data_IF_367060244754
#
_entry.id   IF_367060244754
#
_cell.length_a   1.000
_cell.length_b   1.000
_cell.length_c   1.000
_cell.angle_alpha   90.00
_cell.angle_beta   90.00
_cell.angle_gamma   90.00
#
_symmetry.space_group_name_H-M   'P 1'
#
loop_
_entity.id
_entity.type
_entity.pdbx_description
1 polymer ?
#
# COMPACT_ATOMS: atom_id res chain seq x y z
N UNK A 1 -3.71 2.12 -15.73
CA UNK A 1 -4.63 2.93 -15.34
C UNK A 1 -4.61 3.92 -14.47
N UNK A 2 -2.87 4.63 -14.74
CA UNK A 2 -2.64 5.30 -14.07
C UNK A 2 -3.23 6.91 -13.64
N UNK A 3 -3.77 7.09 -12.55
CA UNK A 3 -4.67 8.16 -12.42
C UNK A 3 -5.93 9.05 -12.75
N UNK A 4 -6.67 7.72 -12.72
CA UNK A 4 -8.00 7.27 -13.31
C UNK A 4 -8.64 7.88 -12.42
N UNK A 5 -8.98 7.95 -11.19
CA UNK A 5 -10.08 8.88 -10.30
C UNK A 5 -9.01 9.46 -9.62
N UNK A 6 -8.11 9.58 -10.34
CA UNK A 6 -7.28 11.10 -9.33
C UNK A 6 -8.39 12.22 -9.20
N UNK A 7 -8.35 12.98 -7.46
CA UNK A 7 -8.75 14.08 -7.38
C UNK A 7 -10.50 13.71 -7.17
N UNK A 8 -10.66 12.80 -8.11
CA UNK A 8 -12.40 12.54 -8.03
C UNK A 8 -12.73 12.18 -6.58
N UNK A 9 -12.89 13.03 -5.76
CA UNK A 9 -13.03 13.55 -3.97
C UNK A 9 -14.52 12.54 -3.76
N UNK A 10 -15.28 12.91 -4.72
CA UNK A 10 -16.60 12.03 -3.98
C UNK A 10 -17.18 10.48 -4.77
N UNK A 11 -15.81 10.08 -5.48
CA UNK A 11 -15.98 9.13 -6.44
C UNK A 11 -15.62 7.49 -5.36
N UNK A 12 -17.23 6.58 -5.39
CA UNK A 12 -17.66 5.34 -5.08
C UNK A 12 -18.37 4.71 -5.31
N UNK A 13 -18.45 4.56 -6.18
CA UNK A 13 -18.70 3.42 -7.74
C UNK A 13 -18.21 1.85 -7.46
N UNK A 14 -19.20 0.66 -7.64
CA UNK A 14 -18.36 -0.32 -7.43
C UNK A 14 -17.73 -0.90 -8.39
N UNK A 15 -16.59 -1.26 -8.01
CA UNK A 15 -15.41 -1.68 -9.30
C UNK A 15 -15.30 -3.36 -9.20
N UNK A 16 -15.83 -4.06 -8.63
CA UNK A 16 -15.84 -5.44 -8.58
C UNK A 16 -16.06 -6.24 -9.46
N UNK A 17 -16.64 -5.78 -10.47
CA UNK A 17 -16.54 -6.45 -12.30
C UNK A 17 -15.67 -5.88 -13.13
N UNK A 18 -14.75 -5.16 -12.87
CA UNK A 18 -13.39 -4.51 -13.81
C UNK A 18 -12.50 -5.93 -13.95
N UNK A 19 -12.29 -6.04 -15.14
CA UNK A 19 -11.20 -6.73 -15.46
C UNK A 19 -10.10 -6.05 -15.58
N UNK A 20 -8.96 -6.45 -14.55
CA UNK A 20 -7.54 -5.66 -14.51
C UNK A 20 -6.13 -6.49 -14.48
N UNK A 21 -6.49 -7.41 -15.12
CA UNK A 21 -5.62 -8.40 -14.95
C UNK A 21 -4.57 -8.57 -15.86
N UNK A 22 -4.96 -7.45 -17.01
CA UNK A 22 -3.49 -7.39 -18.20
C UNK A 22 -2.91 -5.64 -17.43
N UNK A 23 -3.68 -5.25 -16.44
CA UNK A 23 -2.98 -3.92 -15.91
C UNK A 23 -1.58 -4.24 -15.87
N UNK A 24 -0.48 -3.19 -15.58
CA UNK A 24 1.05 -2.75 -15.31
C UNK A 24 1.04 -1.85 -13.96
N UNK A 25 0.19 -1.09 -14.23
CA UNK A 25 0.47 0.40 -13.92
C UNK A 25 -1.22 1.04 -13.20
N UNK A 26 -1.04 0.82 -12.04
CA UNK A 26 -2.17 1.89 -11.12
C UNK A 26 -1.30 2.63 -10.33
N UNK A 27 -0.51 3.18 -9.92
CA UNK A 27 -0.46 4.29 -9.73
C UNK A 27 -1.20 5.45 -9.30
N UNK A 28 -1.57 5.91 -8.53
CA UNK A 28 -2.58 7.41 -8.16
C UNK A 28 -3.72 7.09 -8.47
N UNK A 29 -4.37 6.03 -8.76
CA UNK A 29 -5.37 5.51 -9.47
C UNK A 29 -6.58 5.78 -8.46
N UNK A 30 -6.56 6.34 -6.77
CA UNK A 30 -7.32 6.55 -6.26
C UNK A 30 -6.84 8.18 -5.84
N UNK A 31 -6.04 8.77 -6.02
CA UNK A 31 -5.18 9.21 -5.40
C UNK A 31 -6.26 10.60 -5.03
N UNK A 32 -6.51 11.53 -3.60
CA UNK A 32 -7.29 12.41 -3.27
C UNK A 32 -8.78 12.13 -3.61
N UNK A 33 -9.03 10.46 -3.42
CA UNK A 33 -10.38 10.23 -3.50
C UNK A 33 -11.19 9.84 -2.51
N UNK A 34 -11.46 10.82 -1.44
CA UNK A 34 -11.43 11.25 -0.10
C UNK A 34 -12.29 9.91 0.56
N UNK A 35 -13.58 9.55 -0.18
CA UNK A 35 -14.89 8.46 -0.11
C UNK A 35 -14.84 7.34 -0.54
N UNK A 36 -13.44 7.00 -1.02
CA UNK A 36 -13.76 5.69 -2.11
C UNK A 36 -13.40 4.62 -1.11
N UNK A 37 -14.66 3.51 -0.43
CA UNK A 37 -14.87 2.21 0.04
C UNK A 37 -14.99 1.17 -0.27
N UNK A 38 -14.76 0.50 -1.87
CA UNK A 38 -15.55 -0.30 -2.15
C UNK A 38 -14.43 -1.41 -2.71
N UNK A 39 -15.76 -2.84 -2.77
CA UNK A 39 -14.69 -4.14 -2.52
C UNK A 39 -14.00 -3.99 -4.19
N UNK A 40 -12.93 -4.10 -3.70
CA UNK A 40 -11.75 -4.62 -5.10
C UNK A 40 -10.57 -5.60 -5.01
N UNK A 41 -11.19 -6.52 -3.92
CA UNK A 41 -10.41 -7.75 -3.62
C UNK A 41 -10.08 -8.79 -4.70
N UNK A 42 -11.67 -8.45 -4.90
CA UNK A 42 -11.15 -9.69 -6.51
C UNK A 42 -10.62 -9.31 -7.38
N UNK A 43 -9.48 -8.52 -7.74
CA UNK A 43 -9.05 -7.43 -8.91
C UNK A 43 -7.67 -8.38 -8.66
N UNK A 44 -7.33 -9.00 -10.06
CA UNK A 44 -6.15 -9.29 -10.46
C UNK A 44 -5.16 -8.50 -10.94
N UNK A 45 -4.51 -8.37 -9.75
CA UNK A 45 -2.96 -7.50 -9.69
C UNK A 45 -2.15 -7.81 -10.35
N UNK A 46 -2.08 -9.32 -10.39
CA UNK A 46 -0.78 -9.86 -10.52
C UNK A 46 0.16 -9.68 -11.70
N UNK A 47 -0.04 -8.65 -12.34
CA UNK A 47 0.59 -7.89 -13.24
C UNK A 47 1.12 -6.78 -12.87
N UNK A 48 0.60 -5.97 -12.14
CA UNK A 48 0.58 -4.73 -11.71
C UNK A 48 2.24 -4.38 -11.42
N UNK A 49 3.11 -3.71 -11.76
CA UNK A 49 4.53 -3.13 -11.25
C UNK A 49 4.46 -1.91 -10.39
N UNK A 50 3.71 -1.10 -10.63
CA UNK A 50 3.74 0.29 -9.99
C UNK A 50 2.54 0.37 -9.27
N UNK A 51 2.35 0.81 -7.93
CA UNK A 51 1.46 1.08 -7.20
C UNK A 51 1.21 2.14 -5.99
N UNK A 52 2.43 3.11 -6.78
CA UNK A 52 2.61 4.20 -5.98
C UNK A 52 1.69 5.20 -5.81
N UNK A 53 1.36 5.90 -4.80
CA UNK A 53 0.35 6.56 -4.39
C UNK A 53 -1.17 6.42 -5.14
N UNK A 54 -1.37 4.84 -4.98
CA UNK A 54 -2.87 4.42 -5.34
C UNK A 54 -4.11 4.92 -4.65
N UNK A 55 -3.57 4.91 -3.28
CA UNK A 55 -4.54 5.41 -2.16
C UNK A 55 -4.04 6.48 -1.71
N UNK A 56 -3.31 6.95 -2.39
CA UNK A 56 -2.89 8.56 -1.01
C UNK A 56 -4.23 9.56 -1.02
N UNK A 57 -4.11 9.80 -0.13
CA UNK A 57 -5.13 10.79 0.55
C UNK A 57 -6.53 10.17 0.21
N UNK A 58 -6.76 9.11 0.58
CA UNK A 58 -8.15 7.90 0.54
C UNK A 58 -8.24 7.93 1.56
N UNK A 59 -8.82 8.39 2.12
CA UNK A 59 -8.92 9.27 3.85
C UNK A 59 -9.78 8.25 4.46
N UNK A 60 -10.84 7.70 3.36
CA UNK A 60 -11.69 6.67 4.27
C UNK A 60 -11.59 5.64 3.39
N UNK A 61 -10.84 5.08 2.93
CA UNK A 61 -10.78 3.78 2.40
C UNK A 61 -10.31 2.36 3.69
N UNK A 62 -10.40 1.59 3.62
CA UNK A 62 -10.36 0.40 4.55
C UNK A 62 -10.80 -0.85 3.52
N UNK A 63 -10.92 -1.13 2.81
CA UNK A 63 -11.58 -2.29 2.46
C UNK A 63 -10.29 -3.53 2.44
N UNK A 64 -10.70 -4.84 2.62
CA UNK A 64 -9.45 -5.85 2.53
C UNK A 64 -8.91 -6.07 1.34
N UNK A 65 -7.41 -6.35 0.89
CA UNK A 65 -7.19 -6.58 -0.03
C UNK A 65 -6.18 -7.58 -0.03
N UNK A 66 -6.63 -8.74 1.30
CA UNK A 66 -5.80 -10.04 1.30
C UNK A 66 -5.76 -10.79 0.30
N UNK A 67 -6.25 -10.66 -0.99
CA UNK A 67 -6.60 -11.76 -2.33
C UNK A 67 -5.59 -10.96 -3.22
N UNK A 68 -4.81 -9.98 -3.13
CA UNK A 68 -3.61 -9.32 -3.84
C UNK A 68 -2.69 -9.81 -4.01
N UNK A 69 -2.38 -10.64 -5.07
CA UNK A 69 -1.06 -11.06 -5.80
C UNK A 69 0.25 -10.20 -5.75
N UNK A 70 0.69 -9.31 -4.89
CA UNK A 70 1.72 -8.16 -4.86
C UNK A 70 3.05 -8.85 -4.94
N UNK A 71 3.60 -10.22 -6.19
CA UNK A 71 4.83 -10.60 -6.25
C UNK A 71 5.45 -9.64 -7.18
N UNK A 72 4.96 -9.20 -8.23
CA UNK A 72 5.37 -8.16 -9.39
C UNK A 72 5.35 -6.93 -8.93
N UNK A 73 5.06 -6.33 -7.96
CA UNK A 73 5.43 -4.80 -7.42
C UNK A 73 6.49 -4.71 -7.22
N UNK A 74 6.97 -3.71 -8.10
CA UNK A 74 8.44 -3.07 -7.32
C UNK A 74 8.19 -1.67 -6.80
N UNK A 75 7.26 -1.09 -6.69
CA UNK A 75 7.20 0.77 -6.25
C UNK A 75 5.65 0.45 -5.73
N UNK A 76 5.91 0.65 -4.13
CA UNK A 76 4.64 1.08 -3.07
C UNK A 76 4.82 2.57 -2.71
N UNK A 77 5.46 3.17 -3.07
CA UNK A 77 6.01 4.92 -2.61
C UNK A 77 4.30 5.85 -2.26
N UNK A 78 4.10 6.00 -1.23
CA UNK A 78 2.86 6.53 -0.91
C UNK A 78 1.56 6.18 -1.07
N UNK A 79 1.43 4.73 -1.18
CA UNK A 79 0.51 3.80 -1.46
C UNK A 79 -0.85 4.15 -0.60
N UNK A 80 -0.80 4.41 0.17
CA UNK A 80 -1.57 4.98 1.64
C UNK A 80 -1.28 6.14 2.42
N UNK A 81 -0.62 6.80 1.76
CA UNK A 81 -0.35 7.78 2.76
C UNK A 81 -1.08 8.86 2.67
N UNK A 82 -1.70 9.33 4.09
CA UNK A 82 -2.46 9.73 4.34
C UNK A 82 -4.12 9.16 4.70
N UNK A 83 -3.95 7.79 4.22
CA UNK A 83 -5.51 7.26 4.33
C UNK A 83 -5.57 6.59 5.47
N UNK A 84 -6.21 7.89 6.07
CA UNK A 84 -6.39 7.99 7.57
C UNK A 84 -7.17 6.54 7.98
N UNK A 85 -8.00 6.32 7.73
CA UNK A 85 -8.58 4.84 8.13
C UNK A 85 -7.96 3.85 8.05
N UNK A 86 -7.21 3.36 6.88
CA UNK A 86 -7.04 2.00 6.39
C UNK A 86 -5.85 1.50 7.62
N UNK A 87 -6.59 0.29 8.57
CA UNK A 87 -6.06 -0.38 8.91
C UNK A 87 -5.68 -1.93 8.70
N UNK A 88 -6.07 -2.45 7.69
CA UNK A 88 -6.29 -3.97 6.80
C UNK A 88 -4.94 -4.83 6.98
N UNK A 89 -5.15 -5.65 6.89
CA UNK A 89 -4.03 -6.97 7.05
C UNK A 89 -3.47 -6.73 5.83
N UNK A 90 -2.21 -6.42 5.90
CA UNK A 90 -1.05 -6.54 4.56
C UNK A 90 -0.06 -7.20 4.43
N UNK A 91 0.12 -8.26 6.17
CA UNK A 91 1.15 -8.61 6.69
C UNK A 91 1.61 -9.80 6.09
N UNK A 92 0.54 -10.80 4.52
CA UNK A 92 1.17 -11.43 3.92
C UNK A 92 1.64 -11.16 2.47
N UNK A 93 1.25 -9.71 2.10
CA UNK A 93 1.84 -9.40 0.55
C UNK A 93 3.34 -9.77 0.39
N UNK A 94 3.38 -10.70 -0.63
CA UNK A 94 4.98 -10.42 -1.43
C UNK A 94 5.32 -8.92 -1.08
N UNK A 95 6.05 -8.67 -0.93
CA UNK A 95 6.88 -7.04 -1.07
C UNK A 95 8.71 -7.71 -1.69
N UNK A 96 9.29 -8.74 -2.23
CA UNK A 96 10.40 -8.79 -2.19
C UNK A 96 11.04 -7.97 -3.61
N UNK A 97 10.11 -8.12 -4.54
CA UNK A 97 10.77 -6.94 -5.59
C UNK A 97 10.42 -5.65 -5.71
N UNK A 98 9.78 -5.05 -4.52
CA UNK A 98 9.36 -3.53 -4.03
C UNK A 98 11.05 -2.94 -3.28
N UNK A 99 11.14 -1.48 -3.89
CA UNK A 99 12.08 -1.20 -4.14
C UNK A 99 11.95 0.22 -3.64
N UNK A 100 10.81 0.57 -3.55
CA UNK A 100 10.78 2.29 -3.03
C UNK A 100 9.14 2.08 -1.91
N UNK A 101 9.33 2.51 -0.69
CA UNK A 101 8.32 2.30 0.23
C UNK A 101 8.02 3.27 0.71
N UNK A 102 8.94 4.82 0.42
CA UNK A 102 8.91 6.07 0.86
C UNK A 102 7.49 6.70 1.10
N UNK A 103 7.25 6.55 2.15
CA UNK A 103 5.94 7.27 3.08
C UNK A 103 4.53 6.30 3.40
N UNK A 104 4.81 4.90 2.53
CA UNK A 104 3.58 4.06 2.37
C UNK A 104 2.80 3.90 3.07
N UNK A 105 2.54 4.11 4.55
CA UNK A 105 1.55 4.62 5.37
C UNK A 105 1.55 5.62 6.47
N UNK A 106 2.65 6.70 5.54
CA UNK A 106 2.78 8.14 6.40
C UNK A 106 1.26 8.58 6.73
N UNK A 107 1.03 8.97 7.87
CA UNK A 107 -0.35 9.54 8.39
C UNK A 107 -1.55 8.37 8.14
N UNK A 108 -1.26 7.08 7.88
CA UNK A 108 -2.19 6.28 8.22
C UNK A 108 -2.50 5.91 9.42
N UNK A 109 -3.20 7.08 10.08
CA UNK A 109 -3.51 6.74 11.37
C UNK A 109 -3.69 5.50 12.34
N UNK A 110 -4.63 4.83 11.48
CA UNK A 110 -5.29 3.52 12.11
C UNK A 110 -4.40 2.63 12.19
N UNK A 111 -3.63 2.73 11.18
CA UNK A 111 -2.87 1.16 10.94
C UNK A 111 -1.61 0.73 12.17
N UNK A 112 -1.91 -0.12 12.56
CA UNK A 112 -1.31 -1.22 13.87
C UNK A 112 -0.77 -2.48 13.55
N UNK A 113 -1.12 -2.67 12.08
CA UNK A 113 -0.23 -4.43 11.80
C UNK A 113 1.15 -4.26 11.75
N UNK A 114 1.63 -5.34 12.66
CA UNK A 114 3.15 -5.81 12.49
C UNK A 114 3.35 -6.18 11.17
N UNK A 115 4.79 -5.71 10.44
CA UNK A 115 5.12 -6.09 9.30
C UNK A 115 6.16 -6.58 9.12
N UNK A 116 6.86 -6.95 10.32
CA UNK A 116 8.56 -7.80 10.24
C UNK A 116 8.64 -8.71 9.48
N UNK A 117 7.74 -9.96 9.11
CA UNK A 117 7.71 -10.87 8.40
C UNK A 117 8.14 -10.43 6.84
N UNK A 118 8.31 -9.32 6.39
CA UNK A 118 7.96 -9.12 4.88
C UNK A 118 9.50 -9.45 4.80
N UNK A 119 9.65 -9.94 3.07
CA UNK A 119 11.10 -10.29 2.39
C UNK A 119 11.43 -8.61 1.75
N UNK A 120 11.78 -8.03 2.46
CA UNK A 120 12.63 -6.83 2.46
C UNK A 120 13.80 -6.59 1.94
N UNK A 121 14.68 -7.68 1.75
CA UNK A 121 15.56 -7.12 0.62
C UNK A 121 15.16 -6.56 -1.00
N UNK A 122 16.01 -6.21 -1.76
CA UNK A 122 15.59 -5.21 -2.80
C UNK A 122 15.46 -3.95 -2.78
N UNK A 123 14.71 -3.65 -0.89
CA UNK A 123 14.29 -2.59 -0.96
C UNK A 123 15.18 -1.55 -0.62
N UNK A 124 15.13 -0.05 -1.31
CA UNK A 124 15.83 0.82 -1.60
C UNK A 124 15.48 1.91 -0.16
N UNK A 125 14.16 2.07 -0.65
CA UNK A 125 14.24 3.90 0.45
C UNK A 125 12.93 2.95 1.23
N UNK A 126 12.74 3.54 2.21
CA UNK A 126 11.64 2.97 3.10
C UNK A 126 11.11 4.38 4.03
N UNK A 127 12.16 5.64 3.97
CA UNK A 127 11.78 6.99 5.37
C UNK A 127 10.36 6.94 5.12
N UNK A 128 10.17 7.36 6.36
CA UNK A 128 8.74 7.71 7.01
C UNK A 128 7.77 6.74 6.57
N UNK A 129 8.09 5.50 6.56
CA UNK A 129 6.66 4.01 5.94
C UNK A 129 5.55 4.24 7.65
N UNK A 130 6.13 4.71 8.17
CA UNK A 130 5.40 4.58 9.99
C UNK A 130 4.74 5.80 10.17
N UNK A 131 5.58 6.94 9.85
CA UNK A 131 5.38 8.80 10.07
C UNK A 131 3.63 8.67 10.61
N UNK A 132 3.41 9.20 11.89
CA UNK A 132 1.61 9.70 12.16
C UNK A 132 1.37 8.63 11.97
N UNK A 133 1.71 7.14 12.34
CA UNK A 133 0.58 6.16 12.70
C UNK A 133 0.28 5.76 14.10
N UNK A 134 -0.55 5.54 14.47
CA UNK A 134 -0.82 4.48 15.90
C UNK A 134 -0.34 3.12 16.06
N UNK A 135 0.57 2.73 15.49
CA UNK A 135 1.72 2.33 15.56
C UNK A 135 2.17 2.78 16.65
N UNK A 136 2.59 1.23 17.67
CA UNK A 136 3.67 2.06 19.23
C UNK A 136 4.85 1.95 18.44
N UNK A 137 6.01 2.67 18.94
CA UNK A 137 6.72 3.11 18.72
C UNK A 137 7.97 2.07 18.68
N UNK A 138 7.67 1.33 19.91
CA UNK A 138 8.56 0.36 20.02
C UNK A 138 8.39 -0.85 19.28
N UNK A 139 7.03 -0.95 19.01
CA UNK A 139 6.40 -1.65 17.33
C UNK A 139 7.44 -1.55 15.93
N UNK A 140 7.19 -0.01 16.11
CA UNK A 140 7.81 0.71 15.02
C UNK A 140 9.25 0.30 14.55
N UNK A 141 9.99 0.60 15.60
CA UNK A 141 11.44 -0.25 16.08
C UNK A 141 11.84 -1.21 15.65
N UNK A 142 11.00 -1.99 16.48
CA UNK A 142 11.24 -3.63 15.79
C UNK A 142 10.69 -4.04 13.92
N UNK A 143 9.92 -3.57 13.91
CA UNK A 143 9.82 -3.62 12.38
C UNK A 143 11.03 -3.24 11.94
N UNK A 144 11.67 -1.87 11.68
CA UNK A 144 12.40 -1.40 10.69
C UNK A 144 13.80 -1.72 11.39
N UNK A 145 14.06 -2.19 12.21
CA UNK A 145 15.35 -2.78 12.66
C UNK A 145 15.42 -4.18 12.06
N UNK A 146 14.62 -5.47 11.85
CA UNK A 146 14.60 -6.12 11.66
C UNK A 146 14.79 -6.53 9.85
N UNK A 147 14.18 -4.88 9.44
CA UNK A 147 14.41 -4.56 7.64
C UNK A 147 15.85 -4.10 7.67
N UNK A 148 16.30 -3.01 8.40
CA UNK A 148 17.51 -2.96 7.84
C UNK A 148 18.57 -4.22 8.19
N UNK A 149 18.00 -5.28 9.10
CA UNK A 149 18.85 -6.40 9.55
C UNK A 149 18.82 -7.35 8.01
N UNK A 150 17.39 -7.35 7.62
CA UNK A 150 17.54 -8.04 6.06
C UNK A 150 18.10 -7.74 5.43
N UNK A 151 17.97 -6.32 4.94
CA UNK A 151 19.16 -5.92 3.83
C UNK A 151 20.11 -5.74 4.21
N UNK A 152 20.86 -5.55 5.31
CA UNK A 152 21.87 -6.12 5.17
C UNK A 152 23.14 -7.20 4.43
N UNK A 153 21.54 -8.52 4.48
CA UNK A 153 22.28 -9.57 4.28
C UNK A 153 22.13 -9.92 2.66
N UNK A 154 21.74 -8.53 1.72
CA UNK A 154 22.21 -9.00 0.58
C UNK A 154 23.21 -9.41 -0.42
#
# INVERSE_FOLDING_TARGET
>A
MSGMFDNAIWFNQPLNNWDVSSVINTSRMFNAVLVFDQDINSWNVSNVKDMSGMFCDAWYFDESLDNWDTLNVENMRQMFSSAKFFDQNISSWDVSKVTDMTEMLNGAKYFKKILNKWNVKSLKKYDKVFEDTYLLENEKELVLSEWATKIAQK
#
